data_IF_759938053122
#
_entry.id   IF_759938053122
#
_cell.length_a   1.000
_cell.length_b   1.000
_cell.length_c   1.000
_cell.angle_alpha   90.00
_cell.angle_beta   90.00
_cell.angle_gamma   90.00
#
_symmetry.space_group_name_H-M   'P 1'
#
loop_
_entity.id
_entity.type
_entity.pdbx_description
1 polymer ?
#
# COMPACT_ATOMS: atom_id res chain seq x y z
N UNK A 1 11.15 -66.96 8.88
CA UNK A 1 12.20 -67.45 9.13
C UNK A 1 13.57 -66.29 9.09
N UNK A 2 14.47 -66.27 9.64
CA UNK A 2 14.57 -66.44 11.42
C UNK A 2 15.12 -64.93 12.00
N UNK A 3 15.08 -64.56 12.93
CA UNK A 3 15.77 -63.72 14.35
C UNK A 3 16.22 -64.52 15.12
N UNK A 4 17.63 -64.25 15.18
CA UNK A 4 18.34 -64.62 17.13
C UNK A 4 18.87 -63.44 16.93
N UNK A 5 18.57 -62.62 18.20
CA UNK A 5 18.72 -63.28 19.89
C UNK A 5 20.32 -62.86 20.04
N UNK A 6 20.66 -62.16 21.14
CA UNK A 6 21.40 -62.19 21.73
C UNK A 6 20.98 -61.07 22.96
N UNK A 7 20.64 -62.16 24.55
CA UNK A 7 20.28 -61.22 25.54
C UNK A 7 21.71 -61.70 26.74
N UNK A 8 21.65 -60.53 27.06
CA UNK A 8 22.10 -61.15 29.15
C UNK A 8 21.98 -59.71 30.01
N UNK A 9 20.84 -59.67 30.00
CA UNK A 9 20.64 -59.06 31.65
C UNK A 9 21.61 -59.28 32.26
N UNK A 10 22.29 -58.34 33.58
CA UNK A 10 22.57 -58.06 34.85
C UNK A 10 23.86 -57.02 35.59
N UNK A 11 23.46 -56.45 36.51
CA UNK A 11 22.43 -56.02 37.19
C UNK A 11 23.29 -54.78 38.74
N UNK A 12 22.26 -54.06 38.77
CA UNK A 12 22.77 -52.52 39.66
C UNK A 12 23.09 -53.04 41.15
N UNK A 13 23.99 -52.35 41.57
CA UNK A 13 23.02 -51.91 43.11
C UNK A 13 23.45 -50.09 43.13
N UNK A 14 22.09 -49.59 43.51
CA UNK A 14 22.29 -48.20 44.22
C UNK A 14 23.75 -48.27 45.73
N UNK A 15 24.14 -47.10 45.71
CA UNK A 15 24.54 -46.33 46.99
C UNK A 15 24.14 -45.12 47.09
N UNK A 16 23.60 -44.59 48.09
CA UNK A 16 23.26 -43.36 48.65
C UNK A 16 24.34 -42.61 49.48
N UNK A 17 24.44 -41.55 49.20
CA UNK A 17 24.50 -40.54 50.73
C UNK A 17 25.51 -39.97 50.50
N UNK A 18 24.98 -38.70 50.01
CA UNK A 18 25.88 -37.36 51.30
C UNK A 18 25.19 -35.72 50.65
N UNK A 19 24.20 -35.48 51.29
CA UNK A 19 23.12 -34.68 51.89
C UNK A 19 23.91 -33.57 52.90
N UNK A 20 24.79 -32.50 52.66
CA UNK A 20 24.94 -31.73 53.70
C UNK A 20 24.52 -30.15 53.28
N UNK A 21 23.07 -30.30 53.85
CA UNK A 21 22.71 -28.39 53.80
C UNK A 21 23.48 -27.85 54.54
N UNK A 22 23.49 -26.15 54.31
CA UNK A 22 23.86 -25.72 55.23
C UNK A 22 23.00 -23.83 54.90
N UNK A 23 21.68 -24.08 55.52
CA UNK A 23 20.73 -23.11 55.36
C UNK A 23 21.67 -21.85 56.13
N UNK A 24 21.75 -20.67 56.15
CA UNK A 24 20.90 -19.56 56.62
C UNK A 24 21.84 -18.45 56.39
N UNK A 25 20.84 -17.36 55.59
CA UNK A 25 21.09 -15.94 55.98
C UNK A 25 19.72 -15.13 55.30
N UNK A 26 18.66 -15.43 56.30
CA UNK A 26 17.53 -14.26 55.42
C UNK A 26 17.47 -12.81 55.81
N UNK A 27 18.05 -12.19 55.02
CA UNK A 27 18.16 -10.68 54.87
C UNK A 27 16.81 -10.07 54.49
N UNK A 28 16.35 -8.96 54.95
CA UNK A 28 14.74 -8.75 55.06
C UNK A 28 15.17 -7.09 54.12
N UNK A 29 14.52 -6.96 53.29
CA UNK A 29 13.77 -5.48 53.01
C UNK A 29 13.98 -4.69 51.60
N UNK A 30 12.79 -4.99 50.62
CA UNK A 30 12.39 -3.35 49.73
C UNK A 30 11.96 -4.42 48.72
N UNK A 31 10.98 -4.23 48.46
CA UNK A 31 10.31 -4.21 46.77
C UNK A 31 10.56 -3.10 46.46
N UNK A 32 11.37 -2.82 45.40
CA UNK A 32 11.49 -1.62 44.23
C UNK A 32 11.28 -2.82 43.00
N UNK A 33 10.13 -1.97 42.12
CA UNK A 33 9.66 -2.82 40.85
C UNK A 33 11.03 -1.26 40.11
N UNK A 34 12.11 -1.66 39.76
CA UNK A 34 12.68 -1.64 38.28
C UNK A 34 14.24 -2.66 38.01
N UNK A 35 13.88 -2.93 36.56
CA UNK A 35 14.92 -2.57 35.67
C UNK A 35 15.97 -4.28 35.93
N UNK A 36 15.54 -5.33 34.86
CA UNK A 36 16.59 -5.43 34.34
C UNK A 36 15.86 -6.51 33.45
N UNK A 37 15.14 -6.09 32.31
CA UNK A 37 14.64 -6.76 31.23
C UNK A 37 15.63 -6.64 30.31
N UNK A 38 16.75 -7.58 30.34
CA UNK A 38 18.08 -7.51 29.45
C UNK A 38 17.38 -7.77 28.19
N UNK A 39 17.31 -6.28 27.11
CA UNK A 39 16.93 -5.84 26.06
C UNK A 39 18.25 -6.82 25.25
N UNK A 40 17.81 -7.73 24.84
CA UNK A 40 18.48 -8.58 23.65
C UNK A 40 18.96 -7.27 22.95
N UNK A 41 19.55 -6.52 22.32
CA UNK A 41 19.96 -6.07 21.46
C UNK A 41 19.83 -6.99 20.19
N UNK A 42 19.01 -6.79 19.32
CA UNK A 42 19.01 -7.49 18.53
C UNK A 42 20.08 -6.91 17.26
N UNK A 43 21.03 -7.51 17.12
CA UNK A 43 21.93 -7.57 16.55
C UNK A 43 21.35 -8.26 15.04
N UNK A 44 21.08 -6.89 14.51
CA UNK A 44 20.02 -7.45 13.20
C UNK A 44 20.68 -8.33 12.27
N UNK A 45 19.68 -10.08 12.59
CA UNK A 45 19.97 -10.32 11.02
C UNK A 45 19.30 -9.81 10.34
N UNK A 46 20.25 -9.40 9.17
CA UNK A 46 19.95 -8.81 7.56
C UNK A 46 18.59 -9.43 7.39
N UNK A 47 17.19 -8.51 7.28
CA UNK A 47 15.95 -9.09 6.76
C UNK A 47 15.93 -9.43 5.36
N UNK A 48 16.69 -9.67 4.78
CA UNK A 48 17.25 -10.62 3.53
C UNK A 48 16.81 -9.69 2.29
N UNK A 49 16.34 -10.11 1.03
CA UNK A 49 15.91 -9.45 0.09
C UNK A 49 14.43 -9.16 -0.05
N UNK A 50 13.75 -8.05 -0.03
CA UNK A 50 12.60 -7.51 -0.34
C UNK A 50 12.39 -6.82 -1.41
N UNK A 51 11.61 -8.01 -2.58
CA UNK A 51 10.86 -7.44 -3.90
C UNK A 51 10.12 -6.47 -3.58
N UNK A 52 10.35 -4.81 -3.82
CA UNK A 52 8.98 -3.87 -3.47
C UNK A 52 8.60 -3.66 -4.89
N UNK A 53 7.47 -4.05 -5.22
CA UNK A 53 6.43 -3.31 -5.96
C UNK A 53 6.47 -2.17 -6.74
N UNK A 54 6.32 -1.48 -7.92
CA UNK A 54 6.85 -0.10 -8.33
C UNK A 54 5.68 0.29 -9.58
N UNK A 55 4.62 0.99 -8.42
CA UNK A 55 3.07 1.15 -9.79
C UNK A 55 3.52 2.60 -10.12
N UNK A 56 3.47 3.20 -10.96
CA UNK A 56 3.67 3.87 -12.13
C UNK A 56 3.09 5.35 -11.39
N UNK A 57 2.85 5.47 -10.07
CA UNK A 57 2.56 6.88 -9.82
C UNK A 57 3.61 7.27 -8.60
N UNK A 58 4.19 8.69 -8.69
CA UNK A 58 4.69 9.50 -7.65
C UNK A 58 4.90 9.24 -6.47
N UNK A 59 3.71 9.15 -6.23
CA UNK A 59 2.99 8.85 -4.28
C UNK A 59 3.67 7.84 -4.50
N UNK A 60 3.29 6.63 -4.62
CA UNK A 60 4.09 5.33 -4.44
C UNK A 60 5.27 5.40 -4.82
N UNK A 61 6.18 6.00 -5.96
CA UNK A 61 7.85 6.24 -5.62
C UNK A 61 8.26 6.75 -4.32
N UNK A 62 7.36 7.99 -3.85
CA UNK A 62 8.13 8.45 -2.36
C UNK A 62 7.81 8.05 -1.60
N UNK A 63 6.97 6.79 -1.04
CA UNK A 63 6.28 6.33 -0.11
C UNK A 63 7.45 4.72 -0.10
N UNK A 64 7.66 4.26 -1.14
CA UNK A 64 8.57 3.36 -1.47
C UNK A 64 10.41 3.43 -1.15
N UNK A 65 10.50 5.05 -1.02
CA UNK A 65 11.52 5.32 -0.75
C UNK A 65 12.13 5.86 -0.15
N UNK A 66 10.86 6.13 1.05
CA UNK A 66 11.20 6.22 2.51
C UNK A 66 11.32 4.80 3.55
N UNK A 67 10.44 3.50 2.45
CA UNK A 67 10.61 2.04 3.29
C UNK A 67 12.02 1.69 2.97
N UNK A 68 12.35 1.98 1.72
CA UNK A 68 13.36 1.40 1.39
C UNK A 68 14.78 1.83 1.72
N UNK A 69 14.85 3.61 2.09
CA UNK A 69 16.22 3.95 2.95
C UNK A 69 16.04 3.53 4.22
N UNK A 70 14.65 3.33 5.13
CA UNK A 70 14.74 3.06 6.46
C UNK A 70 15.64 1.65 6.48
N UNK A 71 14.61 0.75 5.41
CA UNK A 71 15.07 -0.87 5.15
C UNK A 71 16.42 -1.37 5.07
N UNK A 72 16.66 -0.70 4.26
CA UNK A 72 18.60 -0.65 3.78
C UNK A 72 19.67 0.12 5.20
N UNK A 73 18.60 1.30 5.86
CA UNK A 73 19.88 1.68 6.57
C UNK A 73 19.75 1.66 7.91
N UNK A 74 18.64 0.85 8.81
CA UNK A 74 18.76 0.55 9.94
C UNK A 74 18.09 -0.98 10.41
N UNK A 75 17.69 -1.53 9.23
CA UNK A 75 17.37 -3.08 9.24
C UNK A 75 18.24 -3.73 8.37
N UNK A 76 19.13 -3.37 7.56
CA UNK A 76 20.14 -4.26 6.96
C UNK A 76 19.50 -5.06 6.08
N UNK A 77 18.22 -4.64 5.36
CA UNK A 77 17.84 -5.34 4.25
C UNK A 77 18.30 -4.82 2.51
N UNK A 78 18.29 -5.83 1.55
CA UNK A 78 18.48 -5.58 0.68
C UNK A 78 17.30 -5.10 -0.05
N UNK A 79 17.20 -3.94 -1.18
CA UNK A 79 16.20 -4.04 -1.58
C UNK A 79 15.86 -4.21 -3.25
N UNK A 80 15.13 -5.01 -3.60
CA UNK A 80 14.96 -4.81 -5.37
C UNK A 80 13.53 -4.41 -5.62
N UNK A 81 13.56 -3.00 -6.18
CA UNK A 81 12.44 -2.62 -6.89
C UNK A 81 11.53 -2.89 -8.20
N UNK A 82 10.73 -3.57 -8.41
CA UNK A 82 10.21 -4.17 -9.90
C UNK A 82 9.04 -3.03 -10.46
N UNK A 83 9.10 -2.75 -11.37
CA UNK A 83 8.33 -1.89 -11.90
C UNK A 83 6.83 -2.87 -12.53
N UNK A 84 5.74 -2.95 -12.39
CA UNK A 84 4.49 -3.79 -12.02
C UNK A 84 3.61 -2.53 -12.01
N UNK A 85 2.39 -2.70 -13.09
CA UNK A 85 1.22 -2.78 -13.02
C UNK A 85 0.34 -3.24 -11.91
N UNK A 86 -0.55 -2.33 -11.02
CA UNK A 86 -1.40 -2.32 -9.48
C UNK A 86 -1.63 -4.11 -9.65
N UNK A 87 -2.72 -4.21 -10.69
CA UNK A 87 -2.78 -5.43 -10.47
C UNK A 87 -2.31 -7.00 -10.32
N UNK A 88 -1.22 -6.43 -11.12
CA UNK A 88 0.07 -7.31 -11.41
C UNK A 88 1.01 -7.77 -10.32
N UNK A 89 1.02 -6.71 -9.45
CA UNK A 89 1.82 -7.09 -8.27
C UNK A 89 1.10 -7.63 -7.32
N UNK A 90 0.04 -7.56 -7.31
CA UNK A 90 -0.71 -9.23 -5.73
C UNK A 90 -0.17 -10.09 -6.97
N UNK A 91 0.04 -10.32 -7.93
CA UNK A 91 -0.01 -11.51 -8.67
C UNK A 91 1.07 -12.27 -7.99
N UNK A 92 2.23 -11.29 -8.00
CA UNK A 92 3.64 -11.82 -7.90
C UNK A 92 3.87 -12.05 -6.12
N UNK A 93 2.33 -11.84 -4.99
CA UNK A 93 2.77 -12.61 -3.80
C UNK A 93 3.16 -14.38 -3.71
N UNK A 94 2.11 -14.73 -4.29
CA UNK A 94 2.24 -16.18 -4.53
C UNK A 94 3.34 -16.25 -4.27
N UNK A 95 4.10 -16.71 -5.52
CA UNK A 95 5.43 -16.92 -6.23
C UNK A 95 6.52 -16.08 -5.47
N UNK A 96 6.20 -15.58 -4.36
CA UNK A 96 7.52 -14.24 -3.80
C UNK A 96 8.18 -13.35 -4.74
N UNK A 97 7.61 -13.52 -5.96
CA UNK A 97 7.98 -12.36 -7.26
C UNK A 97 7.67 -10.77 -6.41
N UNK A 98 7.11 -10.17 -5.76
CA UNK A 98 6.27 -9.71 -4.47
C UNK A 98 6.56 -9.79 -3.47
N UNK A 99 7.05 -9.16 -2.59
CA UNK A 99 7.25 -9.56 -0.89
C UNK A 99 6.17 -7.58 -0.69
N UNK A 100 5.84 -6.98 -1.39
CA UNK A 100 5.64 -5.62 -0.52
C UNK A 100 4.71 -4.74 -1.69
N UNK A 101 3.48 -4.63 -1.86
CA UNK A 101 2.64 -3.54 -1.98
C UNK A 101 2.87 -2.44 -1.03
N UNK A 102 3.27 -1.32 -1.27
CA UNK A 102 3.18 -0.22 -0.18
C UNK A 102 1.91 0.43 -0.07
N UNK A 103 1.36 0.59 -1.50
CA UNK A 103 0.20 1.27 -1.22
C UNK A 103 -1.08 0.62 -2.40
N UNK A 104 -2.03 0.12 -1.66
CA UNK A 104 -3.17 -0.37 -1.74
C UNK A 104 -4.51 0.74 -2.14
N UNK A 105 -5.02 0.99 -2.97
CA UNK A 105 -5.93 2.25 -3.30
C UNK A 105 -6.97 1.52 -3.32
N UNK A 106 -7.38 0.23 -3.08
CA UNK A 106 -8.80 -0.94 -3.70
C UNK A 106 -8.36 -2.28 -3.67
N UNK A 107 -8.83 -2.87 -4.42
CA UNK A 107 -8.92 -4.46 -4.70
C UNK A 107 -9.76 -5.59 -3.41
N UNK A 108 -10.67 -4.99 -3.18
CA UNK A 108 -11.15 -6.16 -2.32
C UNK A 108 -11.42 -7.92 -2.61
N UNK A 109 -11.72 -7.61 -3.58
CA UNK A 109 -11.30 -9.27 -4.38
C UNK A 109 -10.18 -9.10 -4.32
N UNK A 110 -8.19 -8.93 -4.63
CA UNK A 110 -7.70 -9.32 -4.41
C UNK A 110 -7.06 -9.63 -2.87
N UNK A 111 -7.41 -8.74 -2.06
CA UNK A 111 -7.66 -9.12 -0.49
C UNK A 111 -8.36 -9.91 -0.49
N UNK A 112 -9.46 -10.53 -0.61
CA UNK A 112 -9.99 -11.64 -0.15
C UNK A 112 -8.96 -13.22 -0.72
N UNK A 113 -8.47 -12.51 -1.76
CA UNK A 113 -7.86 -13.73 -2.75
C UNK A 113 -6.72 -14.16 -2.10
N UNK A 114 -5.89 -13.00 -2.06
CA UNK A 114 -4.52 -13.12 -1.81
C UNK A 114 -4.18 -13.29 -0.23
N UNK A 115 -4.69 -12.79 0.92
CA UNK A 115 -4.52 -12.52 2.35
C UNK A 115 -5.80 -13.49 2.63
N UNK A 116 -7.17 -13.43 2.38
CA UNK A 116 -7.98 -14.46 3.45
C UNK A 116 -8.13 -16.06 2.66
N UNK A 117 -8.18 -16.05 1.29
CA UNK A 117 -8.28 -17.34 1.20
C UNK A 117 -6.96 -18.13 0.70
N UNK A 118 -5.88 -17.73 0.00
CA UNK A 118 -4.57 -17.84 -0.30
C UNK A 118 -3.58 -17.88 0.96
N UNK A 119 -4.02 -17.08 1.83
CA UNK A 119 -3.25 -16.55 3.18
C UNK A 119 -1.23 -16.26 2.67
N UNK A 120 -1.39 -16.16 1.31
CA UNK A 120 -0.26 -15.62 1.18
C UNK A 120 0.63 -14.02 1.46
N UNK A 121 -0.47 -13.37 1.66
CA UNK A 121 0.37 -12.03 2.04
C UNK A 121 -1.03 -11.94 3.48
N UNK A 122 -0.38 -11.02 4.33
CA UNK A 122 -1.00 -10.24 5.47
C UNK A 122 -1.03 -8.78 4.90
N UNK A 123 -1.77 -8.40 5.68
CA UNK A 123 -2.29 -6.81 6.02
C UNK A 123 -1.10 -6.32 7.35
N UNK A 124 -0.27 -5.10 6.60
CA UNK A 124 0.37 -4.48 7.55
C UNK A 124 0.25 -2.94 8.14
N UNK A 125 -1.46 -2.96 7.77
CA UNK A 125 -1.85 -2.04 8.23
C UNK A 125 -1.69 -0.28 7.42
N UNK A 126 -2.28 0.16 7.89
CA UNK A 126 -2.47 1.56 7.01
C UNK A 126 -0.88 2.24 6.97
N UNK A 127 -0.50 2.88 5.95
CA UNK A 127 0.94 4.13 5.76
C UNK A 127 0.75 5.33 7.04
N UNK A 128 -0.21 5.40 6.97
CA UNK A 128 -0.90 7.40 7.82
C UNK A 128 -0.89 8.53 6.71
N UNK A 129 -0.85 7.75 5.10
CA UNK A 129 -1.52 8.29 4.15
C UNK A 129 -2.57 8.89 4.13
N UNK A 130 -3.32 10.37 4.22
CA UNK A 130 -4.56 10.53 4.02
C UNK A 130 -4.67 11.13 2.64
N UNK A 131 -4.82 10.26 1.60
CA UNK A 131 -5.51 10.42 0.13
C UNK A 131 -6.62 10.51 -0.44
N UNK A 132 -7.54 11.28 -1.34
CA UNK A 132 -8.35 11.70 -1.76
C UNK A 132 -8.45 11.17 -3.17
N UNK A 133 -9.11 10.30 -3.99
CA UNK A 133 -9.23 10.16 -4.90
C UNK A 133 -10.81 10.70 -5.69
N UNK A 134 -10.37 12.03 -6.65
CA UNK A 134 -11.31 12.56 -6.75
C UNK A 134 -11.55 13.29 -8.44
N UNK A 135 -12.72 13.94 -8.56
CA UNK A 135 -12.79 14.68 -9.88
C UNK A 135 -12.33 16.20 -9.39
N UNK A 136 -11.54 16.80 -10.20
CA UNK A 136 -10.76 18.15 -10.08
C UNK A 136 -11.00 19.19 -11.56
N UNK A 137 -11.06 20.23 -11.39
CA UNK A 137 -11.16 21.09 -12.30
C UNK A 137 -9.75 22.41 -11.96
N UNK A 138 -9.45 23.22 -13.23
CA UNK A 138 -8.53 24.10 -12.66
C UNK A 138 -9.00 25.13 -11.59
N UNK A 139 -8.25 26.03 -11.03
CA UNK A 139 -8.84 26.84 -10.22
C UNK A 139 -9.68 28.22 -10.69
N UNK A 140 -8.93 28.50 -12.28
CA UNK A 140 -9.89 29.48 -12.82
C UNK A 140 -10.93 28.94 -13.40
N UNK A 141 -11.19 28.27 -13.55
CA UNK A 141 -12.79 27.55 -13.70
C UNK A 141 -13.69 27.26 -12.83
N UNK A 142 -13.08 27.17 -11.30
CA UNK A 142 -13.93 28.25 -10.17
C UNK A 142 -14.17 28.80 -9.95
N UNK A 143 -13.07 29.89 -10.06
CA UNK A 143 -13.47 31.05 -10.02
C UNK A 143 -14.36 31.58 -11.09
N UNK A 144 -14.45 30.98 -12.33
CA UNK A 144 -15.23 31.75 -13.28
C UNK A 144 -16.60 31.16 -13.04
N UNK A 145 -16.97 29.60 -12.91
CA UNK A 145 -18.06 29.29 -12.98
C UNK A 145 -18.28 28.22 -11.13
N UNK A 146 -18.74 29.16 -10.29
CA UNK A 146 -18.51 28.76 -9.07
C UNK A 146 -19.25 27.87 -8.16
N UNK A 147 -20.54 27.42 -9.15
CA UNK A 147 -21.21 25.91 -9.02
C UNK A 147 -20.34 25.00 -9.82
N UNK A 148 -19.32 25.18 -10.40
CA UNK A 148 -19.19 23.88 -10.78
C UNK A 148 -18.49 22.61 -10.38
N UNK A 149 -18.31 22.79 -9.39
CA UNK A 149 -18.08 21.51 -8.41
C UNK A 149 -18.72 20.84 -7.58
N UNK A 150 -20.26 21.28 -8.67
CA UNK A 150 -21.53 21.36 -7.70
C UNK A 150 -21.59 19.80 -8.41
N UNK A 151 -21.44 18.24 -7.59
CA UNK A 151 -21.98 17.55 -8.41
C UNK A 151 -23.26 17.14 -9.22
N UNK A 152 -24.32 17.99 -8.84
CA UNK A 152 -25.51 17.84 -9.70
C UNK A 152 -25.23 19.08 -10.97
N UNK A 153 -24.44 19.78 -10.77
CA UNK A 153 -23.97 20.94 -11.97
C UNK A 153 -22.95 19.96 -13.39
N UNK A 154 -23.04 18.58 -12.69
CA UNK A 154 -21.91 18.18 -13.97
C UNK A 154 -22.45 18.30 -15.37
N UNK A 155 -23.36 18.06 -15.94
CA UNK A 155 -23.96 17.99 -17.29
C UNK A 155 -24.24 19.43 -17.68
N UNK A 156 -24.43 20.05 -16.92
CA UNK A 156 -24.58 21.48 -17.30
C UNK A 156 -23.31 22.34 -18.06
N UNK A 157 -22.49 21.84 -17.40
CA UNK A 157 -20.91 21.90 -18.57
C UNK A 157 -20.50 20.38 -18.99
N UNK A 158 -21.10 19.68 -19.77
CA UNK A 158 -20.54 19.14 -20.36
C UNK A 158 -19.95 19.10 -21.59
N UNK A 159 -20.50 20.05 -22.14
CA UNK A 159 -20.27 20.67 -23.85
C UNK A 159 -18.98 21.65 -23.57
N UNK A 160 -18.15 21.87 -22.45
CA UNK A 160 -17.51 22.75 -22.46
C UNK A 160 -15.99 21.99 -22.39
N UNK A 161 -16.06 20.98 -21.96
CA UNK A 161 -15.36 19.63 -21.75
C UNK A 161 -14.95 18.79 -22.97
N UNK A 162 -15.84 18.82 -24.66
CA UNK A 162 -15.85 18.09 -25.63
C UNK A 162 -14.33 18.50 -26.28
N UNK A 163 -14.06 17.15 -27.05
CA UNK A 163 -12.74 16.93 -27.32
C UNK A 163 -12.93 16.27 -28.74
N UNK A 164 -12.01 15.87 -29.54
CA UNK A 164 -11.94 14.72 -30.44
C UNK A 164 -11.89 13.10 -30.06
N UNK A 165 -11.62 13.01 -28.95
CA UNK A 165 -11.40 11.80 -28.96
C UNK A 165 -12.94 11.57 -27.56
N UNK A 166 -14.28 12.67 -27.15
CA UNK A 166 -15.11 12.05 -25.96
C UNK A 166 -15.87 12.47 -26.89
N UNK A 167 -16.09 12.01 -28.13
CA UNK A 167 -16.74 11.75 -29.57
C UNK A 167 -18.38 12.25 -29.24
N UNK A 168 -18.07 13.74 -28.99
CA UNK A 168 -18.98 14.62 -28.91
C UNK A 168 -20.30 15.01 -27.32
N UNK A 169 -19.15 13.84 -26.67
CA UNK A 169 -19.73 14.24 -25.24
C UNK A 169 -18.47 15.00 -23.95
N UNK A 170 -18.81 15.52 -22.97
CA UNK A 170 -17.46 16.00 -22.27
C UNK A 170 -16.52 14.77 -21.73
N UNK A 171 -15.28 15.53 -21.72
CA UNK A 171 -14.30 14.29 -21.28
C UNK A 171 -14.28 14.67 -19.80
N UNK A 172 -13.63 13.64 -19.00
CA UNK A 172 -13.19 13.07 -18.08
C UNK A 172 -11.66 12.63 -18.38
N UNK A 173 -10.75 13.52 -17.94
CA UNK A 173 -9.12 12.78 -18.15
C UNK A 173 -8.88 12.28 -16.76
N UNK A 174 -8.48 10.82 -17.38
CA UNK A 174 -8.27 9.78 -16.08
C UNK A 174 -6.41 9.19 -16.76
N UNK A 175 -6.10 9.05 -15.44
CA UNK A 175 -4.68 8.57 -15.30
C UNK A 175 -4.46 7.23 -16.51
N UNK A 176 -3.27 6.54 -15.89
CA UNK A 176 -3.28 5.19 -16.57
C UNK A 176 -4.26 3.87 -16.39
N UNK A 177 -4.44 3.63 -17.76
CA UNK A 177 -6.17 2.38 -17.64
C UNK A 177 -5.49 1.00 -16.65
N UNK A 178 -4.69 0.83 -16.31
CA UNK A 178 -3.97 0.16 -15.49
C UNK A 178 -4.22 -0.28 -13.77
N UNK A 179 -4.24 1.38 -13.45
CA UNK A 179 -4.86 2.31 -12.03
C UNK A 179 -6.06 2.01 -11.84
N UNK A 180 -6.31 1.11 -10.58
CA UNK A 180 -7.76 1.18 -9.75
C UNK A 180 -8.62 2.77 -10.23
N UNK A 181 -9.78 2.79 -10.94
CA UNK A 181 -10.61 3.64 -11.17
C UNK A 181 -11.65 3.41 -11.07
N UNK A 182 -12.88 4.33 -10.82
CA UNK A 182 -14.31 4.22 -10.62
C UNK A 182 -14.79 4.97 -12.13
N UNK A 183 -13.95 5.77 -12.29
CA UNK A 183 -14.57 7.20 -13.51
C UNK A 183 -15.52 6.17 -14.49
N UNK A 184 -15.62 5.17 -15.47
CA UNK A 184 -16.27 4.71 -16.07
C UNK A 184 -17.96 4.35 -15.44
N UNK A 185 -17.73 4.03 -14.08
CA UNK A 185 -18.60 3.31 -13.71
C UNK A 185 -19.32 4.60 -13.19
N UNK A 186 -18.68 5.70 -12.24
CA UNK A 186 -19.68 6.87 -12.07
C UNK A 186 -20.09 7.28 -13.45
N UNK A 187 -19.58 7.89 -14.46
CA UNK A 187 -19.80 8.11 -15.52
C UNK A 187 -20.99 7.61 -15.79
N UNK A 188 -21.54 6.43 -15.40
CA UNK A 188 -22.30 5.42 -16.27
C UNK A 188 -23.64 5.39 -15.30
N UNK A 189 -23.27 5.46 -13.72
CA UNK A 189 -24.64 5.81 -13.23
C UNK A 189 -24.91 6.52 -12.49
N UNK A 190 -24.38 7.48 -13.00
CA UNK A 190 -24.90 9.25 -12.60
C UNK A 190 -25.58 9.58 -13.84
N UNK A 191 -25.47 9.03 -14.80
CA UNK A 191 -26.00 9.44 -15.79
C UNK A 191 -25.46 11.05 -17.10
N UNK A 192 -24.17 10.76 -16.91
CA UNK A 192 -23.09 12.05 -17.09
C UNK A 192 -22.93 12.13 -18.64
N UNK A 193 -23.19 13.35 -19.34
CA UNK A 193 -22.96 13.28 -20.72
C UNK A 193 -20.95 13.41 -20.78
N UNK A 194 -20.53 12.29 -20.32
CA UNK A 194 -19.15 12.77 -20.48
C UNK A 194 -18.62 11.45 -21.13
N UNK A 195 -17.63 11.27 -21.06
CA UNK A 195 -16.98 9.98 -21.56
C UNK A 195 -15.52 9.95 -20.81
N UNK A 196 -15.09 9.08 -20.29
CA UNK A 196 -13.52 8.94 -19.67
C UNK A 196 -12.44 8.52 -21.13
N UNK A 197 -11.81 9.09 -21.20
CA UNK A 197 -10.66 9.23 -21.82
C UNK A 197 -9.19 9.01 -20.82
N UNK A 198 -8.26 8.01 -21.23
CA UNK A 198 -6.95 7.63 -20.41
C UNK A 198 -5.77 8.47 -20.79
N UNK A 199 -4.88 9.35 -19.90
CA UNK A 199 -3.84 9.68 -20.69
C UNK A 199 -2.79 9.10 -20.64
N UNK A 200 -3.12 7.74 -19.91
CA UNK A 200 -1.66 6.61 -20.45
C UNK A 200 -0.81 6.85 -19.17
N UNK A 201 -0.77 7.58 -18.39
CA UNK A 201 0.11 7.91 -17.70
C UNK A 201 -0.11 9.21 -16.11
N UNK A 202 0.24 9.42 -15.20
CA UNK A 202 0.13 10.00 -14.29
C UNK A 202 0.97 11.00 -14.75
N UNK A 203 2.17 11.30 -15.54
CA UNK A 203 2.68 12.78 -15.61
C UNK A 203 2.08 13.18 -17.00
N UNK A 204 1.80 12.54 -18.37
CA UNK A 204 0.53 12.82 -18.94
C UNK A 204 -0.36 13.50 -18.69
N UNK A 205 -1.22 13.07 -17.15
CA UNK A 205 -2.31 13.52 -16.77
C UNK A 205 -2.07 15.45 -15.69
N UNK A 206 -0.72 15.15 -15.10
CA UNK A 206 -0.05 16.65 -14.65
C UNK A 206 0.19 17.40 -15.62
N UNK A 207 0.13 16.70 -16.81
CA UNK A 207 1.03 18.03 -17.39
C UNK A 207 -0.35 18.60 -18.92
N UNK A 208 -1.42 17.76 -18.73
CA UNK A 208 -2.23 18.17 -19.03
C UNK A 208 -3.31 19.05 -18.21
N UNK A 209 -3.09 18.65 -16.79
CA UNK A 209 -3.50 19.97 -16.17
C UNK A 209 -3.14 21.01 -15.93
N UNK A 210 -1.49 21.11 -15.93
CA UNK A 210 -0.38 22.15 -15.87
C UNK A 210 -1.20 23.25 -17.00
N UNK A 211 -1.27 22.46 -18.36
CA UNK A 211 -1.11 23.14 -19.80
C UNK A 211 -2.78 24.04 -19.51
N UNK A 212 -3.63 22.87 -19.05
CA UNK A 212 -5.04 23.89 -19.12
C UNK A 212 -4.71 24.83 -18.02
N UNK A 213 -4.38 24.67 -17.40
CA UNK A 213 -4.37 25.71 -15.69
C UNK A 213 -3.56 26.99 -17.01
N UNK A 214 -2.68 26.97 -17.51
CA UNK A 214 -1.77 27.83 -18.15
C UNK A 214 -2.56 28.46 -19.15
N UNK A 215 -3.11 28.07 -20.10
CA UNK A 215 -3.82 28.32 -20.88
C UNK A 215 -5.74 28.89 -20.92
N UNK A 216 -6.12 28.51 -19.29
CA UNK A 216 -7.34 28.50 -19.45
C UNK A 216 -8.21 27.51 -20.03
N UNK A 217 -7.70 26.81 -20.86
CA UNK A 217 -8.76 26.07 -21.35
C UNK A 217 -9.45 24.77 -20.20
N UNK A 218 -10.53 24.59 -20.63
CA UNK A 218 -11.51 23.94 -20.23
C UNK A 218 -10.99 22.59 -19.73
N UNK A 219 -11.16 21.86 -18.49
CA UNK A 219 -10.39 20.77 -18.17
C UNK A 219 -10.86 20.24 -17.31
N UNK A 220 -11.12 18.54 -17.20
CA UNK A 220 -11.70 17.84 -16.20
C UNK A 220 -10.69 16.85 -15.83
N UNK A 221 -10.20 16.55 -14.64
CA UNK A 221 -9.20 15.97 -14.87
C UNK A 221 -10.01 14.53 -13.37
N UNK A 222 -9.06 13.48 -13.36
CA UNK A 222 -9.32 12.63 -12.22
C UNK A 222 -8.27 12.38 -11.75
N UNK A 223 -7.74 12.53 -10.34
CA UNK A 223 -6.44 13.03 -9.60
C UNK A 223 -6.32 12.30 -8.09
N UNK A 224 -5.88 12.40 -8.15
CA UNK A 224 -5.07 11.36 -6.46
C UNK A 224 -4.54 12.94 -5.58
N UNK A 225 -5.30 13.58 -4.60
CA UNK A 225 -5.09 14.98 -4.16
C UNK A 225 -4.10 14.46 -2.62
N UNK A 226 -2.98 14.31 -1.93
CA UNK A 226 -2.62 14.18 -0.83
C UNK A 226 -2.61 15.55 -0.27
N UNK A 227 -3.23 15.96 1.01
CA UNK A 227 -3.74 17.43 1.91
C UNK A 227 -4.65 18.86 1.11
N UNK A 228 -5.34 18.52 0.39
CA UNK A 228 -6.26 19.27 -0.11
C UNK A 228 -5.99 20.11 -0.72
N UNK A 229 -4.75 19.97 -1.78
CA UNK A 229 -3.99 21.01 -2.53
C UNK A 229 -4.82 21.57 -3.54
N UNK A 230 -6.13 21.06 -3.86
CA UNK A 230 -7.38 21.45 -5.53
C UNK A 230 -8.42 21.40 -4.91
N UNK A 231 -9.42 22.39 -6.00
CA UNK A 231 -10.94 22.53 -5.44
C UNK A 231 -11.39 21.40 -5.91
N UNK A 232 -12.24 20.41 -5.13
CA UNK A 232 -12.53 19.03 -5.51
C UNK A 232 -14.00 19.10 -5.40
N UNK A 233 -15.02 18.30 -5.92
CA UNK A 233 -16.11 18.09 -5.96
C UNK A 233 -16.86 17.42 -4.72
N UNK A 234 -17.83 17.87 -4.29
CA UNK A 234 -18.10 17.45 -2.57
C UNK A 234 -18.25 15.86 -2.88
#
# INVERSE_FOLDING_TARGET
>A
MMKAERLMKRTLPAMAGAAAAALFLAGCGGASVNQTAAAAGATGTPCGTVNVAMNAWVGYTADAAVYSYVAKNKLGCSIVQKDLNEQVSWQGLASGEVDLIIENWGHADLTKQYITDQKVAVDAGPTGNEGHIGWYVPPWMAEKYPDITDGQNLNKYASLFTTSESGGKGQVLDGDPAFVTNDEALVKNLNLDYKVVFAGSEAALIQSFRTAQQNKTPFWVTSTNRNGSFPRFP
#
